data_IF_912916576599
#
_entry.id   IF_912916576599
#
_cell.length_a   1.000
_cell.length_b   1.000
_cell.length_c   1.000
_cell.angle_alpha   90.00
_cell.angle_beta   90.00
_cell.angle_gamma   90.00
#
_symmetry.space_group_name_H-M   'P 1'
#
loop_
_entity.id
_entity.type
_entity.pdbx_description
1 polymer ?
#
# COMPACT_ATOMS: atom_id res chain seq x y z
N UNK A 1 17.68 -6.82 13.17
CA UNK A 1 17.50 -6.01 12.27
C UNK A 1 17.40 -4.72 11.79
N UNK A 2 18.51 -3.71 11.09
CA UNK A 2 18.73 -2.56 11.15
C UNK A 2 17.65 -2.87 9.38
N UNK A 3 16.28 -1.98 9.97
CA UNK A 3 15.52 -2.12 8.56
C UNK A 3 15.67 -1.02 7.95
N UNK A 4 15.26 0.34 8.65
CA UNK A 4 16.02 1.57 7.56
C UNK A 4 16.28 2.35 8.33
N UNK A 5 17.11 3.53 8.43
CA UNK A 5 17.82 4.51 8.77
C UNK A 5 16.92 5.67 8.55
N UNK A 6 16.44 5.73 7.75
CA UNK A 6 15.85 7.47 7.79
C UNK A 6 14.10 7.25 7.34
N UNK A 7 13.38 8.42 7.54
CA UNK A 7 11.68 8.36 7.32
C UNK A 7 11.90 7.99 5.98
N UNK A 8 12.18 8.50 5.19
CA UNK A 8 12.82 8.10 3.83
C UNK A 8 12.22 6.89 3.36
N UNK A 9 13.68 6.14 3.87
CA UNK A 9 14.02 4.35 3.44
C UNK A 9 12.83 4.17 3.81
N UNK A 10 11.85 4.46 4.77
CA UNK A 10 10.80 3.92 5.24
C UNK A 10 9.61 4.02 4.45
N UNK A 11 9.45 5.18 4.23
CA UNK A 11 8.51 5.54 3.12
C UNK A 11 8.64 4.94 1.46
N UNK A 12 9.80 4.61 0.68
CA UNK A 12 10.13 3.76 -0.19
C UNK A 12 9.87 2.28 0.10
N UNK A 13 10.25 1.56 1.09
CA UNK A 13 9.97 0.24 1.94
C UNK A 13 8.77 0.07 1.76
N UNK A 14 7.56 1.08 2.33
CA UNK A 14 6.10 0.43 2.46
C UNK A 14 5.45 0.68 1.11
N UNK A 15 6.03 1.87 0.07
CA UNK A 15 6.01 1.75 -1.04
C UNK A 15 5.84 0.39 -2.16
N UNK A 16 6.95 -0.16 -2.06
CA UNK A 16 7.40 -1.30 -2.98
C UNK A 16 7.08 -2.65 -2.48
N UNK A 17 6.56 -2.83 -0.79
CA UNK A 17 5.39 -3.82 -0.43
C UNK A 17 4.24 -3.36 -1.12
N UNK A 18 4.05 -2.30 -0.99
CA UNK A 18 2.27 -2.41 -1.70
C UNK A 18 2.11 -2.82 -3.02
N UNK A 19 3.40 -2.20 -3.86
CA UNK A 19 3.49 -2.77 -5.44
C UNK A 19 3.47 -3.83 -5.29
N UNK A 20 4.67 -4.59 -5.21
CA UNK A 20 4.58 -5.97 -4.85
C UNK A 20 3.45 -6.96 -5.09
N UNK A 21 2.67 -6.45 -3.88
CA UNK A 21 1.70 -7.27 -3.44
C UNK A 21 0.39 -6.83 -4.05
N UNK A 22 0.42 -5.79 -4.78
CA UNK A 22 -0.78 -5.53 -6.12
C UNK A 22 -0.67 -5.94 -7.12
N UNK A 23 0.88 -6.32 -7.30
CA UNK A 23 1.32 -7.41 -8.36
C UNK A 23 1.30 -9.00 -8.48
N UNK A 24 1.52 -9.26 -7.04
CA UNK A 24 0.74 -10.88 -6.91
C UNK A 24 -0.39 -10.90 -6.94
N UNK A 25 -0.91 -10.21 -6.82
CA UNK A 25 -2.61 -10.14 -6.67
C UNK A 25 -3.11 -10.04 -7.65
N UNK A 26 -2.62 -9.84 -9.15
CA UNK A 26 -2.97 -9.15 -10.49
C UNK A 26 -3.66 -7.90 -10.03
N UNK A 27 -3.88 -7.53 -9.14
CA UNK A 27 -5.05 -6.33 -8.49
C UNK A 27 -4.01 -4.99 -9.50
N UNK A 28 -4.88 -4.15 -10.49
CA UNK A 28 -4.99 -2.52 -10.77
C UNK A 28 -4.62 -1.52 -9.82
N UNK A 29 -4.19 -0.55 -10.08
CA UNK A 29 -5.05 1.07 -9.15
C UNK A 29 -5.79 1.40 -9.34
N UNK A 30 -7.04 1.06 -10.74
CA UNK A 30 -8.25 1.23 -10.63
C UNK A 30 -9.42 0.07 -9.73
N UNK A 31 -8.77 -0.81 -10.00
CA UNK A 31 -9.28 -2.24 -8.96
C UNK A 31 -9.18 -1.85 -7.76
N UNK A 32 -7.78 -1.70 -7.03
CA UNK A 32 -7.48 -1.24 -5.61
C UNK A 32 -8.43 -0.07 -5.49
N UNK A 33 -8.59 1.18 -6.07
CA UNK A 33 -9.29 1.91 -5.90
C UNK A 33 -11.28 1.84 -5.47
N UNK A 34 -11.61 0.68 -6.14
CA UNK A 34 -12.99 0.51 -6.41
C UNK A 34 -13.10 -0.36 -4.91
N UNK A 35 -11.91 -1.63 -4.41
CA UNK A 35 -12.18 -1.99 -3.38
C UNK A 35 -12.51 -1.45 -2.16
N UNK A 36 -10.38 -0.29 -2.12
CA UNK A 36 -10.70 0.78 -0.87
C UNK A 36 -12.32 1.55 -0.79
N UNK A 37 -12.96 1.58 -1.79
CA UNK A 37 -14.80 2.38 -1.60
C UNK A 37 -15.13 1.46 -0.57
N UNK A 38 -15.11 0.42 -0.64
CA UNK A 38 -15.70 -0.75 -0.05
C UNK A 38 -15.68 -0.88 1.64
N UNK A 39 -14.24 -0.42 1.26
CA UNK A 39 -13.80 0.20 2.96
C UNK A 39 -13.74 1.82 3.41
N UNK A 40 -14.99 2.21 3.19
CA UNK A 40 -14.86 4.17 2.75
C UNK A 40 -13.75 4.79 2.82
N UNK A 41 -13.09 4.56 1.92
CA UNK A 41 -11.72 4.89 0.69
C UNK A 41 -12.05 5.65 -0.08
N UNK A 42 -12.58 6.59 -0.89
CA UNK A 42 -12.55 7.41 -2.00
C UNK A 42 -11.53 8.00 -2.23
N UNK A 43 -10.60 6.52 -2.83
CA UNK A 43 -9.13 6.69 -3.70
C UNK A 43 -10.10 6.80 -5.21
N UNK A 44 -8.67 7.20 -5.85
CA UNK A 44 -8.54 7.26 -7.49
C UNK A 44 -7.39 7.02 -7.53
N UNK A 45 -7.26 6.33 -9.18
CA UNK A 45 -6.07 5.80 -9.54
C UNK A 45 -4.86 6.54 -9.39
N UNK A 46 -5.12 7.71 -9.84
CA UNK A 46 -4.24 8.92 -9.76
C UNK A 46 -3.72 9.23 -8.19
N UNK A 47 -4.85 9.14 -7.23
CA UNK A 47 -4.87 9.45 -5.86
C UNK A 47 -3.82 8.66 -5.27
N UNK A 48 -3.82 6.80 -5.47
CA UNK A 48 -3.26 5.76 -4.91
C UNK A 48 -1.97 6.23 -5.64
N UNK A 49 -1.49 6.30 -7.17
CA UNK A 49 -0.68 6.66 -7.77
C UNK A 49 0.40 7.08 -7.25
N UNK A 50 -0.15 8.53 -6.63
CA UNK A 50 1.03 9.58 -6.27
C UNK A 50 1.19 9.43 -5.04
N UNK A 51 0.69 8.67 -3.87
CA UNK A 51 0.37 7.91 -2.77
C UNK A 51 1.85 7.26 -2.69
N UNK A 52 1.42 6.44 -3.66
CA UNK A 52 2.36 4.95 -3.46
C UNK A 52 3.93 5.81 -4.55
N UNK A 53 3.81 6.90 -5.28
CA UNK A 53 5.50 7.64 -6.18
C UNK A 53 5.94 8.24 -5.02
N UNK A 54 4.91 9.35 -3.86
CA UNK A 54 5.83 9.95 -2.93
C UNK A 54 6.29 8.96 -1.40
N UNK A 55 5.70 7.93 -1.39
CA UNK A 55 5.52 6.89 -0.30
C UNK A 55 5.01 7.16 1.18
N UNK A 56 4.46 8.50 1.14
CA UNK A 56 3.61 8.95 2.39
C UNK A 56 2.46 9.19 2.21
N UNK A 57 2.13 8.13 3.26
CA UNK A 57 0.69 7.54 3.07
C UNK A 57 0.13 7.25 4.67
N UNK A 58 -1.23 7.56 4.88
CA UNK A 58 -1.31 7.31 6.07
C UNK A 58 -1.65 6.10 6.66
N UNK A 59 -1.13 5.50 8.03
CA UNK A 59 -1.12 4.15 8.21
C UNK A 59 -3.07 3.29 8.09
N UNK A 60 -3.99 4.53 8.04
CA UNK A 60 -5.60 3.57 7.99
C UNK A 60 -5.26 3.53 6.98
N UNK A 61 -4.65 4.42 5.12
CA UNK A 61 -4.80 3.52 3.82
C UNK A 61 -4.01 2.67 4.02
N UNK A 62 -2.95 2.21 4.21
CA UNK A 62 -1.81 1.14 4.55
C UNK A 62 -3.05 0.04 4.48
N UNK A 63 -3.29 -0.01 5.88
CA UNK A 63 -4.34 -1.09 6.52
C UNK A 63 -5.41 -1.86 5.55
N UNK A 64 -6.22 -0.54 4.64
CA UNK A 64 -7.12 -0.78 4.08
C UNK A 64 -6.33 -1.57 2.22
N UNK A 65 -5.15 -0.89 2.12
CA UNK A 65 -4.52 -1.96 1.08
C UNK A 65 -4.75 -3.14 1.19
N UNK A 66 -4.36 -3.41 2.79
CA UNK A 66 -3.93 -4.84 3.04
C UNK A 66 -5.33 -5.74 3.16
N UNK A 67 -6.06 -5.10 3.56
CA UNK A 67 -7.67 -5.68 3.91
C UNK A 67 -8.14 -5.84 2.26
N UNK A 68 -7.75 -4.62 1.00
CA UNK A 68 -8.77 -4.95 0.27
C UNK A 68 -7.96 -6.09 -0.49
N UNK A 69 -6.54 -6.59 -0.81
CA UNK A 69 -5.40 -7.86 -0.83
C UNK A 69 -6.50 -8.90 -0.68
N UNK A 70 -7.31 -8.38 0.38
CA UNK A 70 -7.12 -9.52 1.63
C UNK A 70 -6.09 -10.42 2.17
N UNK A 71 -5.30 -9.67 2.46
CA UNK A 71 -3.76 -10.78 3.06
C UNK A 71 -3.98 -10.74 4.35
N UNK A 72 -3.93 -11.73 5.13
CA UNK A 72 -3.98 -12.39 6.67
C UNK A 72 -3.29 -11.99 7.16
N UNK A 73 -2.20 -11.11 7.07
CA UNK A 73 -0.85 -10.20 7.58
C UNK A 73 0.07 -10.14 6.56
N UNK A 74 0.80 -9.41 7.70
CA UNK A 74 2.30 -8.77 7.01
C UNK A 74 3.41 -9.22 8.37
N UNK A 75 4.74 -9.26 7.97
CA UNK A 75 5.74 -9.59 8.28
C UNK A 75 6.59 -8.34 8.09
N UNK A 76 6.85 -7.76 9.18
CA UNK A 76 7.99 -6.69 9.10
C UNK A 76 8.93 -6.50 8.19
N UNK A 77 9.54 -8.13 7.90
CA UNK A 77 10.95 -8.60 7.15
C UNK A 77 10.32 -8.45 5.89
N UNK A 78 8.86 -8.28 5.31
CA UNK A 78 7.96 -8.04 3.62
C UNK A 78 8.47 -6.95 3.76
N UNK A 79 8.01 -5.80 4.84
CA UNK A 79 8.56 -4.19 4.56
C UNK A 79 9.92 -3.87 4.81
#
# INVERSE_FOLDING_TARGET
MVKAKSEAEWAERASLFLKAKLKESEVTYVELAKRLKKHGFAETEASITNKLKRGTFSATFFLACIAALELEGIALEDI
#
